data_IF_719286586992
#
_entry.id   IF_719286586992
#
_cell.length_a   1.000
_cell.length_b   1.000
_cell.length_c   1.000
_cell.angle_alpha   90.00
_cell.angle_beta   90.00
_cell.angle_gamma   90.00
#
_symmetry.space_group_name_H-M   'P 1'
#
loop_
_entity.id
_entity.type
_entity.pdbx_description
1 polymer ?
#
# COMPACT_ATOMS: atom_id res chain seq x y z
N UNK A 1 -23.44 7.75 8.54
CA UNK A 1 -22.22 7.12 8.09
C UNK A 1 -21.60 6.54 9.28
N UNK A 2 -21.88 5.73 9.92
CA UNK A 2 -21.24 5.28 11.51
C UNK A 2 -19.69 5.04 11.58
N UNK A 3 -18.91 6.14 11.71
CA UNK A 3 -17.49 6.02 11.44
C UNK A 3 -17.31 4.81 13.16
N UNK A 4 -16.93 3.60 12.81
CA UNK A 4 -16.42 2.67 13.38
C UNK A 4 -14.90 3.33 13.60
N UNK A 5 -14.45 3.30 14.86
CA UNK A 5 -12.95 4.21 15.29
C UNK A 5 -12.36 3.23 14.09
N UNK A 6 -11.05 3.79 13.65
CA UNK A 6 -10.16 2.79 13.09
C UNK A 6 -9.82 1.98 13.93
N UNK A 7 -10.50 0.85 13.83
CA UNK A 7 -9.81 -0.59 14.42
C UNK A 7 -7.74 -0.32 13.64
N UNK A 8 -7.19 -0.59 14.60
CA UNK A 8 -5.77 0.21 14.47
C UNK A 8 -5.14 -0.53 12.75
N UNK A 9 -5.15 -0.46 11.97
CA UNK A 9 -5.01 -1.09 10.60
C UNK A 9 -3.54 -1.29 10.27
N UNK A 10 -2.36 -1.23 11.56
CA UNK A 10 -1.57 -1.61 11.97
C UNK A 10 -1.22 -3.25 12.77
N UNK A 11 -2.53 -3.45 13.79
CA UNK A 11 -2.96 -4.57 14.43
C UNK A 11 -3.48 -5.52 13.38
N UNK A 12 -4.01 -5.29 12.14
CA UNK A 12 -5.02 -5.64 11.21
C UNK A 12 -3.82 -6.14 10.35
N UNK A 13 -3.07 -5.11 9.95
CA UNK A 13 -1.81 -5.60 8.99
C UNK A 13 -0.95 -6.89 9.80
N UNK A 14 -0.48 -6.72 10.98
CA UNK A 14 0.08 -8.11 11.92
C UNK A 14 -0.82 -9.30 11.79
N UNK A 15 -1.73 -9.55 11.70
CA UNK A 15 -2.43 -10.42 11.46
C UNK A 15 -2.32 -11.02 10.46
N UNK A 16 -2.27 -10.29 9.25
CA UNK A 16 -1.85 -11.41 8.10
C UNK A 16 -0.16 -12.18 8.08
N UNK A 17 0.42 -11.63 8.89
CA UNK A 17 1.84 -12.41 9.36
C UNK A 17 2.10 -13.69 10.38
N UNK A 18 0.75 -13.59 10.98
CA UNK A 18 0.33 -15.24 11.47
C UNK A 18 0.52 -16.46 10.82
N UNK A 19 0.47 -16.53 9.39
CA UNK A 19 0.21 -18.02 8.74
C UNK A 19 1.99 -18.21 8.08
N UNK A 20 2.67 -17.05 8.80
CA UNK A 20 3.73 -16.95 7.91
C UNK A 20 5.21 -16.81 9.38
N UNK A 21 4.30 -17.08 10.49
CA UNK A 21 5.33 -16.64 11.10
C UNK A 21 6.38 -17.37 11.36
N UNK A 22 6.80 -18.37 11.19
CA UNK A 22 7.80 -19.22 11.22
C UNK A 22 9.06 -18.93 10.23
N UNK A 23 8.44 -18.34 8.91
CA UNK A 23 9.69 -18.09 7.72
C UNK A 23 9.92 -16.39 8.51
N UNK A 24 8.90 -15.72 9.12
CA UNK A 24 9.09 -14.40 9.72
C UNK A 24 10.66 -14.52 10.66
N UNK A 25 10.22 -15.54 11.80
CA UNK A 25 11.22 -15.88 12.74
C UNK A 25 12.76 -16.02 11.82
N UNK A 26 12.32 -17.20 10.82
CA UNK A 26 13.68 -17.99 10.55
C UNK A 26 14.44 -16.70 9.49
N UNK A 27 13.56 -15.62 8.51
CA UNK A 27 14.16 -14.66 8.34
C UNK A 27 14.80 -13.54 9.45
N UNK A 28 14.03 -12.75 10.19
CA UNK A 28 14.75 -12.37 11.45
C UNK A 28 15.85 -12.67 12.16
N UNK A 29 16.11 -14.28 12.42
CA UNK A 29 17.30 -14.66 12.79
C UNK A 29 18.29 -14.88 12.08
N UNK A 30 18.28 -14.72 10.99
CA UNK A 30 19.09 -14.64 9.84
C UNK A 30 19.50 -13.28 9.64
N UNK A 31 18.80 -12.31 9.98
CA UNK A 31 19.07 -10.80 9.98
C UNK A 31 19.89 -10.47 11.37
N UNK A 32 19.38 -11.49 12.26
CA UNK A 32 19.99 -11.21 13.78
C UNK A 32 21.55 -11.59 13.60
N UNK A 33 21.71 -12.89 12.92
CA UNK A 33 22.94 -13.49 13.17
C UNK A 33 24.05 -12.16 11.78
N UNK A 34 23.49 -12.05 10.66
CA UNK A 34 24.29 -11.04 10.09
C UNK A 34 24.54 -9.97 10.56
N UNK A 35 23.88 -9.37 11.49
CA UNK A 35 24.20 -8.12 12.38
C UNK A 35 25.23 -8.64 12.82
N UNK A 36 25.02 -9.67 13.96
CA UNK A 36 26.36 -10.41 15.05
C UNK A 36 27.70 -10.70 14.82
N UNK A 37 27.60 -11.31 13.17
CA UNK A 37 29.02 -11.51 12.31
C UNK A 37 29.44 -10.05 12.20
N UNK A 38 28.79 -8.93 11.30
CA UNK A 38 29.19 -7.73 11.17
C UNK A 38 29.56 -6.94 11.91
N UNK A 39 29.45 -7.25 13.63
CA UNK A 39 29.73 -6.84 14.95
C UNK A 39 30.97 -7.41 14.82
N UNK A 40 31.35 -8.68 14.67
CA UNK A 40 32.53 -9.10 14.62
C UNK A 40 33.70 -8.70 14.08
N UNK A 41 33.50 -8.51 12.79
CA UNK A 41 34.43 -8.34 11.92
C UNK A 41 35.36 -6.92 12.20
N UNK A 42 34.14 -5.80 12.47
CA UNK A 42 35.74 -4.71 13.59
C UNK A 42 36.71 -5.21 14.39
N UNK A 43 36.20 -6.11 15.07
CA UNK A 43 36.85 -6.64 16.06
C UNK A 43 38.08 -7.68 15.72
N UNK A 44 38.28 -8.54 14.52
CA UNK A 44 38.57 -8.92 13.92
C UNK A 44 40.01 -7.80 13.04
N UNK A 45 39.32 -6.95 12.75
CA UNK A 45 40.28 -6.13 12.09
C UNK A 45 41.15 -5.29 13.56
N UNK A 46 40.42 -5.26 14.30
CA UNK A 46 41.54 -4.84 15.60
C UNK A 46 42.62 -5.47 15.52
N UNK A 47 41.88 -6.62 16.04
CA UNK A 47 42.78 -7.84 16.34
C UNK A 47 44.23 -7.75 15.29
N UNK A 48 44.07 -7.44 13.91
CA UNK A 48 45.32 -7.52 12.84
C UNK A 48 45.41 -6.58 13.00
N UNK A 49 44.94 -4.95 13.27
CA UNK A 49 46.01 -4.21 13.50
C UNK A 49 46.81 -3.94 14.80
N UNK A 50 46.53 -4.69 15.95
CA UNK A 50 47.38 -4.84 16.95
C UNK A 50 48.55 -5.72 16.68
N UNK A 51 48.12 -6.65 15.67
CA UNK A 51 49.44 -7.92 16.25
C UNK A 51 50.11 -7.94 14.85
N UNK A 52 49.85 -7.80 14.11
CA UNK A 52 50.55 -8.01 12.26
C UNK A 52 50.84 -6.71 11.75
N UNK A 53 50.21 -5.61 12.17
CA UNK A 53 50.84 -4.45 11.25
C UNK A 53 52.20 -4.04 11.29
N UNK A 54 53.02 -4.60 12.53
CA UNK A 54 54.60 -4.20 12.83
C UNK A 54 55.06 -5.58 12.98
N UNK A 55 54.71 -6.78 12.68
CA UNK A 55 55.34 -8.16 12.52
C UNK A 55 54.44 -8.70 12.07
N UNK A 56 55.16 -9.56 10.44
CA UNK A 56 54.59 -10.46 10.04
C UNK A 56 54.99 -11.61 10.35
N UNK A 57 54.24 -12.48 11.26
CA UNK A 57 54.02 -13.44 11.55
C UNK A 57 53.67 -15.09 10.74
N UNK A 58 53.81 -15.72 11.24
CA UNK A 58 53.10 -17.14 11.28
C UNK A 58 51.55 -17.17 11.74
N UNK A 59 50.59 -16.65 10.89
CA UNK A 59 49.10 -16.61 10.91
C UNK A 59 48.11 -15.52 10.28
N UNK A 60 49.16 -14.87 9.64
CA UNK A 60 48.54 -13.43 9.07
C UNK A 60 47.28 -13.93 7.90
N UNK A 61 47.71 -14.89 7.47
CA UNK A 61 46.89 -15.90 5.99
C UNK A 61 45.50 -16.35 6.74
N UNK A 62 45.25 -16.83 8.73
CA UNK A 62 44.28 -17.24 8.95
C UNK A 62 43.62 -16.05 9.25
N UNK A 63 44.13 -15.62 9.40
CA UNK A 63 43.44 -13.99 9.74
C UNK A 63 42.29 -13.68 8.90
N UNK A 64 43.10 -12.70 7.76
CA UNK A 64 42.88 -12.93 6.49
C UNK A 64 41.74 -14.10 5.81
N UNK A 65 41.94 -14.67 6.06
CA UNK A 65 40.87 -16.07 5.42
C UNK A 65 39.89 -16.19 6.65
N UNK A 66 39.81 -15.39 7.89
CA UNK A 66 38.53 -15.37 8.77
C UNK A 66 38.32 -13.91 8.50
N UNK A 67 38.71 -13.44 8.26
CA UNK A 67 38.21 -12.05 7.52
C UNK A 67 36.89 -12.21 6.57
N UNK A 68 37.78 -12.27 5.59
CA UNK A 68 37.34 -12.86 3.95
C UNK A 68 35.88 -13.89 4.52
N UNK A 69 36.27 -14.99 5.06
CA UNK A 69 35.17 -15.83 5.40
C UNK A 69 34.17 -15.33 6.26
N UNK A 70 33.96 -14.91 7.07
CA UNK A 70 33.03 -13.78 8.03
C UNK A 70 32.30 -12.93 6.87
N UNK A 71 33.06 -12.24 5.99
CA UNK A 71 32.14 -11.70 4.96
C UNK A 71 31.44 -11.97 4.08
N UNK A 72 32.04 -13.14 3.46
CA UNK A 72 31.29 -14.39 2.90
C UNK A 72 29.68 -14.58 3.51
N UNK A 73 30.40 -15.00 4.58
CA UNK A 73 29.23 -16.32 5.53
C UNK A 73 28.20 -15.00 5.92
N UNK A 74 28.60 -13.19 6.12
CA UNK A 74 27.55 -12.30 6.02
C UNK A 74 26.30 -12.14 5.18
N UNK A 75 27.09 -12.57 4.19
CA UNK A 75 26.77 -12.06 2.35
C UNK A 75 25.58 -12.83 2.38
N UNK A 76 25.72 -14.54 2.59
CA UNK A 76 24.97 -15.69 2.29
C UNK A 76 23.76 -15.37 3.42
N UNK A 77 24.57 -15.19 4.69
CA UNK A 77 23.08 -14.94 5.67
C UNK A 77 22.06 -13.70 5.87
N UNK A 78 22.58 -12.57 4.96
CA UNK A 78 22.16 -11.48 4.28
C UNK A 78 20.80 -11.73 3.37
N UNK A 79 21.68 -12.30 2.16
CA UNK A 79 20.80 -12.83 0.84
C UNK A 79 19.45 -13.50 1.97
N UNK A 80 19.70 -15.13 2.83
CA UNK A 80 19.08 -15.73 2.94
C UNK A 80 17.60 -14.71 4.12
N UNK A 81 18.03 -14.35 4.74
CA UNK A 81 17.37 -13.24 5.35
C UNK A 81 16.41 -12.18 4.40
N UNK A 82 16.87 -11.91 3.77
CA UNK A 82 16.04 -10.91 2.67
C UNK A 82 15.45 -11.30 1.67
N UNK A 83 15.84 -12.64 1.55
CA UNK A 83 14.58 -13.39 0.48
C UNK A 83 13.68 -13.94 1.07
N UNK A 84 14.00 -14.58 2.12
CA UNK A 84 12.71 -15.24 3.08
C UNK A 84 11.57 -13.95 3.65
N UNK A 85 12.35 -12.88 3.92
CA UNK A 85 11.67 -11.69 4.28
C UNK A 85 10.70 -11.10 3.28
N UNK A 86 11.16 -10.70 1.84
CA UNK A 86 10.65 -10.20 1.06
C UNK A 86 9.65 -11.71 0.17
N UNK A 87 9.60 -12.90 0.55
CA UNK A 87 8.91 -14.26 0.42
C UNK A 87 7.43 -13.47 0.88
N UNK A 88 7.84 -13.50 2.60
CA UNK A 88 6.87 -13.35 3.15
C UNK A 88 6.20 -11.87 3.43
N UNK A 89 6.53 -10.93 2.54
CA UNK A 89 6.26 -9.82 2.79
C UNK A 89 4.82 -9.80 1.10
N UNK A 90 5.51 -10.82 0.28
CA UNK A 90 5.00 -10.96 -0.80
C UNK A 90 3.82 -11.88 -0.67
N UNK A 91 3.93 -12.75 -0.16
CA UNK A 91 2.87 -13.31 0.01
C UNK A 91 1.79 -12.95 1.17
N UNK A 92 1.99 -12.01 2.32
CA UNK A 92 0.58 -10.99 2.76
C UNK A 92 0.38 -10.56 1.47
N UNK A 93 0.62 -9.55 0.85
CA UNK A 93 0.06 -9.19 -0.09
C UNK A 93 -0.48 -9.45 -1.12
N UNK A 94 -0.04 -11.19 -1.81
CA UNK A 94 -0.73 -11.79 -1.69
C UNK A 94 -2.05 -12.14 -1.59
N UNK A 95 -2.11 -12.13 -0.17
CA UNK A 95 -3.61 -12.58 0.59
C UNK A 95 -4.52 -11.55 0.96
N UNK A 96 -3.67 -10.48 1.41
CA UNK A 96 -4.69 -9.02 1.13
C UNK A 96 -5.39 -8.80 -0.07
N UNK A 97 -4.64 -8.72 -1.24
CA UNK A 97 -5.27 -8.96 -2.30
C UNK A 97 -6.39 -9.80 -2.85
N UNK A 98 -6.01 -11.06 -2.33
CA UNK A 98 -6.83 -11.66 -2.63
C UNK A 98 -8.60 -11.80 -1.78
N UNK A 99 -8.26 -11.54 -0.56
CA UNK A 99 -9.39 -11.43 0.33
C UNK A 99 -9.87 -9.48 -0.16
N UNK A 100 -9.26 -9.00 -0.60
CA UNK A 100 -9.89 -7.32 -1.00
C UNK A 100 -10.67 -7.94 -2.45
N UNK A 101 -9.95 -8.47 -3.18
CA UNK A 101 -10.89 -8.69 -4.72
C UNK A 101 -11.84 -9.67 -4.33
N UNK A 102 -12.07 -11.05 -3.57
CA UNK A 102 -13.13 -11.64 -3.15
C UNK A 102 -14.28 -10.52 -2.32
N UNK A 103 -13.96 -10.06 -1.48
CA UNK A 103 -14.98 -8.91 -1.49
C UNK A 103 -15.44 -7.69 -2.34
N UNK A 104 -14.70 -7.29 -3.06
CA UNK A 104 -15.34 -6.61 -3.99
C UNK A 104 -16.18 -7.17 -5.01
N UNK A 105 -15.87 -8.50 -5.31
CA UNK A 105 -17.17 -9.47 -6.14
C UNK A 105 -18.05 -9.82 -5.29
N UNK A 106 -18.20 -9.63 -3.93
CA UNK A 106 -19.48 -9.85 -3.31
C UNK A 106 -20.09 -8.83 -2.83
N UNK A 107 -20.12 -7.58 -3.64
CA UNK A 107 -20.20 -6.26 -3.13
C UNK A 107 -21.41 -5.77 -4.42
N UNK A 108 -22.55 -5.50 -3.54
CA UNK A 108 -23.69 -5.01 -4.84
C UNK A 108 -23.54 -3.99 -5.25
N UNK A 109 -24.27 -3.51 -6.74
CA UNK A 109 -24.15 -2.71 -7.42
C UNK A 109 -24.61 -1.40 -7.06
N UNK A 110 -24.67 -1.32 -5.94
CA UNK A 110 -25.36 0.52 -5.49
C UNK A 110 -23.58 1.15 -4.61
N UNK A 111 -22.38 -0.31 -4.45
CA UNK A 111 -21.29 0.56 -4.36
C UNK A 111 -20.89 0.82 -5.74
N UNK A 112 -20.69 0.00 -6.27
CA UNK A 112 -20.04 0.69 -8.00
C UNK A 112 -20.43 1.52 -8.47
N UNK A 113 -22.23 2.06 -8.34
CA UNK A 113 -22.83 3.00 -8.57
C UNK A 113 -22.18 4.33 -8.25
N UNK A 114 -21.60 4.21 -7.02
CA UNK A 114 -21.12 5.39 -6.01
C UNK A 114 -19.50 5.65 -5.92
N UNK A 115 -18.72 4.77 -6.38
CA UNK A 115 -17.86 4.84 -6.16
C UNK A 115 -17.12 4.11 -7.69
N UNK A 116 -16.08 5.32 -8.21
CA UNK A 116 -15.13 5.70 -9.44
C UNK A 116 -14.42 4.00 -9.57
N UNK A 117 -14.90 3.39 -11.01
CA UNK A 117 -13.89 2.40 -11.01
C UNK A 117 -12.48 2.39 -10.71
N UNK A 118 -11.53 3.03 -11.23
CA UNK A 118 -10.63 3.74 -11.41
C UNK A 118 -10.22 3.70 -9.54
N UNK A 119 -10.87 4.15 -8.98
CA UNK A 119 -10.16 4.02 -7.82
C UNK A 119 -10.59 2.47 -7.13
N UNK A 120 -11.63 2.19 -7.26
CA UNK A 120 -11.42 0.45 -6.89
C UNK A 120 -10.00 -0.17 -7.19
N UNK A 121 -9.75 -0.18 -8.22
CA UNK A 121 -8.27 -0.93 -9.31
C UNK A 121 -7.50 -0.05 -8.37
N UNK A 122 -7.05 1.17 -8.33
CA UNK A 122 -6.10 1.70 -7.50
C UNK A 122 -6.32 0.95 -6.26
N UNK A 123 -7.33 0.39 -5.28
CA UNK A 123 -7.11 -0.04 -3.46
C UNK A 123 -6.53 -1.42 -3.86
N UNK A 124 -6.73 -2.29 -5.16
CA UNK A 124 -6.38 -3.61 -4.96
C UNK A 124 -5.20 -3.74 -6.17
N UNK A 125 -4.38 -2.62 -6.94
CA UNK A 125 -2.95 -2.42 -7.43
C UNK A 125 -2.23 -1.85 -6.77
N UNK A 126 -2.43 0.09 -6.48
CA UNK A 126 -1.19 0.81 -6.17
C UNK A 126 -1.23 0.46 -4.83
N UNK A 127 -2.49 0.35 -4.30
CA UNK A 127 -2.83 0.29 -2.05
C UNK A 127 -1.80 -1.03 -2.03
N UNK A 128 -2.07 -1.76 -2.09
CA UNK A 128 -1.54 -3.06 -1.98
C UNK A 128 0.30 -3.54 -2.43
N UNK A 129 0.34 -2.54 -3.06
CA UNK A 129 1.77 -2.07 -3.62
C UNK A 129 2.27 -1.46 -2.51
N UNK A 130 2.11 -0.28 -1.93
CA UNK A 130 2.38 0.47 -0.70
C UNK A 130 2.35 -0.45 0.16
N UNK A 131 1.26 -1.59 0.34
CA UNK A 131 1.38 -2.35 1.43
C UNK A 131 2.77 -3.29 1.43
N UNK A 132 3.00 -3.84 0.29
CA UNK A 132 4.42 -4.74 -0.14
C UNK A 132 5.60 -3.76 -0.03
N UNK A 133 5.77 -3.02 -0.23
CA UNK A 133 7.13 -1.44 -0.01
C UNK A 133 7.10 -1.26 1.59
N UNK A 134 5.75 -1.54 2.40
CA UNK A 134 5.97 -1.17 3.82
C UNK A 134 6.48 -2.66 4.63
N UNK A 135 6.03 -3.49 3.98
CA UNK A 135 6.60 -4.41 4.38
C UNK A 135 7.96 -5.17 4.26
N UNK A 136 8.40 -5.16 2.76
CA UNK A 136 9.73 -5.55 2.15
C UNK A 136 10.92 -4.71 2.42
N UNK A 137 10.68 -3.13 2.12
CA UNK A 137 11.56 -2.12 2.25
C UNK A 137 11.38 -1.75 3.83
N UNK A 138 10.52 -0.94 4.52
CA UNK A 138 10.29 -0.17 5.90
C UNK A 138 10.38 -1.02 6.91
N UNK A 139 9.71 -2.51 7.31
CA UNK A 139 9.90 -3.10 8.53
C UNK A 139 10.78 -3.56 8.46
N UNK A 140 11.33 -4.24 7.37
CA UNK A 140 12.73 -4.80 7.67
C UNK A 140 13.79 -3.88 7.86
N UNK A 141 13.70 -2.77 7.13
CA UNK A 141 15.12 -1.64 8.13
C UNK A 141 14.67 -1.37 9.22
N UNK A 142 13.36 -1.25 10.03
CA UNK A 142 13.25 -0.58 11.09
C UNK A 142 13.64 -1.87 12.19
N UNK A 143 13.60 -3.26 11.81
CA UNK A 143 14.04 -4.33 12.34
C UNK A 143 15.29 -4.05 12.64
N UNK A 144 15.83 -4.05 11.26
CA UNK A 144 17.71 -4.27 11.13
C UNK A 144 18.32 -3.60 11.88
N UNK A 145 17.68 -2.00 12.11
CA UNK A 145 18.32 -0.50 12.52
C UNK A 145 18.16 -1.44 14.17
N UNK A 146 17.03 -1.77 15.10
CA UNK A 146 17.28 -2.13 16.12
C UNK A 146 18.21 -3.05 16.50
N UNK A 147 18.09 -4.49 15.85
CA UNK A 147 19.65 -5.22 15.86
C UNK A 147 20.57 -4.54 15.58
N UNK A 148 21.07 -3.76 14.64
CA UNK A 148 22.25 -3.23 14.44
C UNK A 148 22.91 -2.32 15.76
N UNK A 149 21.82 -1.01 15.99
CA UNK A 149 22.07 -0.58 17.32
C UNK A 149 22.07 -1.28 18.97
N UNK A 150 21.26 -2.41 18.96
CA UNK A 150 21.33 -3.41 19.78
C UNK A 150 22.82 -3.95 20.17
N UNK A 151 23.18 -4.82 19.08
CA UNK A 151 24.56 -5.71 19.09
C UNK A 151 25.56 -4.60 19.20
N UNK A 152 25.77 -3.62 18.69
CA UNK A 152 26.68 -2.44 18.28
C UNK A 152 26.68 -2.09 19.86
N UNK A 153 25.74 -1.56 20.10
CA UNK A 153 26.29 -0.92 21.80
C UNK A 153 26.60 -2.24 22.72
N UNK A 154 26.14 -3.40 22.50
CA UNK A 154 26.50 -4.60 23.33
C UNK A 154 27.65 -4.43 23.12
N UNK A 155 28.57 -4.43 21.95
CA UNK A 155 29.48 -5.17 21.34
C UNK A 155 30.79 -3.63 22.04
N UNK A 156 30.32 -2.28 21.82
CA UNK A 156 30.95 -1.06 22.23
C UNK A 156 31.02 -1.44 23.83
N UNK A 157 29.72 -1.46 24.91
CA UNK A 157 30.48 -1.73 26.06
C UNK A 157 30.96 -2.93 26.70
N UNK A 158 30.88 -3.92 25.81
CA UNK A 158 31.71 -5.04 26.22
C UNK A 158 33.49 -5.23 25.90
N UNK A 159 33.77 -3.86 25.15
CA UNK A 159 35.25 -3.16 24.67
C UNK A 159 35.32 -1.87 25.96
N UNK A 160 34.87 -0.85 26.24
CA UNK A 160 35.22 0.08 26.69
C UNK A 160 33.61 0.70 27.54
N UNK A 161 33.14 0.54 28.40
CA UNK A 161 32.08 1.42 28.97
C UNK A 161 32.10 2.34 29.08
N UNK A 162 33.27 3.32 29.56
CA UNK A 162 33.15 4.68 29.75
C UNK A 162 33.14 5.47 28.85
N UNK A 163 33.25 5.07 27.38
CA UNK A 163 33.78 5.84 26.30
C UNK A 163 32.18 5.59 25.89
N UNK A 164 31.44 4.39 25.81
CA UNK A 164 30.13 3.41 25.22
C UNK A 164 28.80 4.62 26.04
N UNK A 165 29.04 4.96 27.21
CA UNK A 165 28.55 5.49 27.57
C UNK A 165 28.62 7.11 27.66
N UNK A 166 29.59 7.59 27.36
CA UNK A 166 29.73 9.09 26.55
C UNK A 166 29.01 9.41 25.47
N UNK A 167 29.55 8.44 24.78
CA UNK A 167 29.24 8.12 22.99
C UNK A 167 27.26 8.10 23.21
N UNK A 168 26.99 7.34 23.99
CA UNK A 168 25.48 7.69 23.59
C UNK A 168 24.68 8.32 24.16
N UNK A 169 25.23 9.54 24.97
CA UNK A 169 24.55 10.87 24.96
C UNK A 169 24.84 11.53 23.98
N UNK A 170 25.14 11.32 22.97
CA UNK A 170 24.66 11.92 21.36
C UNK A 170 23.71 11.23 20.69
N UNK A 171 23.05 10.12 21.25
CA UNK A 171 21.57 10.18 20.70
C UNK A 171 20.13 10.49 21.09
N UNK A 172 20.56 10.87 22.33
CA UNK A 172 19.47 12.16 22.66
C UNK A 172 18.99 13.52 21.76
N UNK A 173 20.31 13.66 21.21
CA UNK A 173 20.47 14.96 20.69
C UNK A 173 20.49 14.18 19.10
N UNK A 174 20.77 13.42 18.75
CA UNK A 174 20.03 13.08 17.36
C UNK A 174 18.73 12.68 17.42
N UNK A 175 18.15 12.28 18.29
CA UNK A 175 16.40 12.35 18.40
C UNK A 175 15.38 13.49 18.88
N UNK A 176 16.14 14.93 19.29
CA UNK A 176 15.82 16.24 19.56
C UNK A 176 16.02 16.94 18.07
N UNK A 177 17.37 16.51 17.37
CA UNK A 177 17.42 17.02 15.97
C UNK A 177 16.42 16.31 15.35
N UNK A 178 16.10 15.05 15.00
CA UNK A 178 15.19 14.32 13.95
C UNK A 178 14.08 14.63 14.02
N UNK A 179 13.20 15.13 15.41
CA UNK A 179 12.09 15.62 15.86
C UNK A 179 11.95 16.86 15.49
N UNK A 180 13.01 17.97 15.56
CA UNK A 180 13.18 19.33 15.40
C UNK A 180 13.18 19.71 13.53
N UNK A 181 13.82 18.94 12.79
CA UNK A 181 13.32 18.28 11.58
C UNK A 181 12.29 18.43 10.98
N UNK A 182 11.81 17.01 11.53
CA UNK A 182 10.17 16.59 11.29
C UNK A 182 9.05 17.87 11.44
N UNK A 183 9.82 18.37 12.05
CA UNK A 183 8.29 19.59 12.48
C UNK A 183 8.44 20.71 11.61
N UNK A 184 9.70 21.02 11.33
CA UNK A 184 9.86 21.84 10.17
C UNK A 184 9.50 21.47 8.92
N UNK A 185 9.94 20.16 8.54
CA UNK A 185 9.89 19.64 7.48
C UNK A 185 8.17 19.48 6.79
N UNK A 186 7.51 18.68 7.58
CA UNK A 186 6.25 18.22 7.38
C UNK A 186 5.45 19.31 6.73
N UNK A 187 5.18 20.39 7.23
CA UNK A 187 4.20 21.32 6.76
C UNK A 187 4.90 21.76 5.25
N UNK A 188 6.07 21.98 5.40
CA UNK A 188 7.07 22.25 3.84
C UNK A 188 6.39 21.38 2.60
N UNK A 189 6.73 19.71 3.29
CA UNK A 189 6.52 19.19 1.95
C UNK A 189 4.59 18.55 1.94
N UNK A 190 4.06 18.81 2.67
CA UNK A 190 2.63 18.99 2.68
C UNK A 190 1.91 19.90 1.69
N UNK A 191 2.93 21.32 1.74
CA UNK A 191 1.55 22.33 0.46
C UNK A 191 2.99 21.82 -0.41
N UNK A 192 3.89 21.26 -0.70
CA UNK A 192 5.07 20.94 -2.17
C UNK A 192 3.88 19.91 -2.63
N UNK A 193 3.41 18.94 -2.12
CA UNK A 193 2.27 17.70 -2.44
C UNK A 193 0.86 18.75 -2.85
N UNK A 194 0.83 19.31 -2.14
CA UNK A 194 -0.33 19.87 -1.98
C UNK A 194 -0.20 21.09 -3.24
N UNK A 195 0.30 21.54 -3.93
CA UNK A 195 0.96 22.40 -5.15
C UNK A 195 0.58 21.19 -6.07
N UNK A 196 1.89 20.80 -5.80
CA UNK A 196 2.00 19.62 -7.26
C UNK A 196 0.79 18.45 -7.64
N UNK A 197 -0.18 18.78 -6.81
CA UNK A 197 -1.63 18.35 -6.72
C UNK A 197 -2.49 19.46 -7.77
N UNK A 198 -2.21 20.48 -7.40
CA UNK A 198 -3.14 21.43 -7.95
C UNK A 198 -2.51 21.74 -9.60
N UNK A 199 -1.32 21.56 -9.56
CA UNK A 199 -0.56 21.70 -10.84
C UNK A 199 -1.06 20.08 -11.85
N UNK A 200 -1.59 18.90 -11.13
CA UNK A 200 -1.94 18.37 -12.01
C UNK A 200 -3.00 17.94 -12.28
N UNK A 201 -3.99 19.09 -11.13
CA UNK A 201 -5.60 19.01 -11.35
C UNK A 201 -5.39 19.97 -12.74
N UNK A 202 -4.92 21.07 -12.67
CA UNK A 202 -4.97 22.26 -13.49
C UNK A 202 -4.27 22.04 -15.05
N UNK A 203 -3.47 21.22 -15.29
CA UNK A 203 -3.26 20.19 -16.50
C UNK A 203 -3.78 19.66 -17.03
N UNK A 204 -4.99 18.68 -16.13
CA UNK A 204 -5.86 17.66 -16.46
C UNK A 204 -7.27 18.31 -16.84
N UNK A 205 -7.62 19.65 -16.64
CA UNK A 205 -8.85 20.90 -16.52
C UNK A 205 -8.14 21.18 -17.82
N UNK A 206 -7.12 21.72 -18.43
CA UNK A 206 -6.64 22.53 -19.29
C UNK A 206 -6.79 21.08 -20.51
N UNK A 207 -6.52 19.99 -20.23
CA UNK A 207 -6.62 19.11 -21.37
C UNK A 207 -7.84 18.72 -21.72
N UNK A 208 -8.54 18.80 -21.03
CA UNK A 208 -9.90 18.28 -21.25
C UNK A 208 -10.71 18.85 -21.83
N UNK A 209 -10.46 20.62 -21.36
CA UNK A 209 -11.02 22.08 -21.70
C UNK A 209 -10.32 22.42 -22.64
N UNK A 210 -9.48 22.00 -23.81
CA UNK A 210 -8.29 22.85 -24.34
C UNK A 210 -9.14 23.17 -26.03
N UNK A 211 -10.67 22.69 -26.11
CA UNK A 211 -10.95 23.34 -27.42
C UNK A 211 -12.34 25.01 -26.89
N UNK A 212 -12.29 24.62 -25.28
CA UNK A 212 -12.99 26.00 -24.72
C UNK A 212 -11.92 27.10 -24.95
N UNK A 213 -10.64 26.80 -24.44
CA UNK A 213 -9.63 27.40 -24.57
C UNK A 213 -9.14 28.05 -25.69
N UNK A 214 -9.25 27.23 -26.49
CA UNK A 214 -8.76 27.48 -27.69
C UNK A 214 -9.78 28.70 -28.53
N UNK A 215 -11.01 28.20 -28.13
CA UNK A 215 -12.40 28.75 -28.86
C UNK A 215 -12.38 30.52 -28.18
N UNK A 216 -12.23 30.59 -26.60
CA UNK A 216 -12.14 31.61 -26.24
C UNK A 216 -11.00 32.47 -25.78
N UNK A 217 -9.56 32.24 -26.74
CA UNK A 217 -8.24 32.51 -26.83
C UNK A 217 -8.03 32.63 -25.29
N UNK A 218 -8.17 31.89 -24.37
CA UNK A 218 -7.89 32.45 -23.10
C UNK A 218 -6.05 31.46 -22.55
N UNK A 219 -5.34 30.97 -23.61
CA UNK A 219 -4.18 30.75 -23.37
C UNK A 219 -3.37 31.30 -22.56
N UNK A 220 -3.34 32.31 -22.58
CA UNK A 220 -2.07 32.94 -22.02
C UNK A 220 -2.70 33.43 -20.16
N UNK A 221 -3.97 33.67 -20.24
CA UNK A 221 -4.39 33.59 -18.82
C UNK A 221 -4.56 32.25 -17.85
N UNK A 222 -4.44 31.55 -18.74
CA UNK A 222 -4.59 30.22 -18.22
C UNK A 222 -2.77 29.75 -17.97
N UNK A 223 -1.90 30.38 -18.92
CA UNK A 223 -0.27 29.97 -18.74
C UNK A 223 -0.05 30.81 -17.38
N UNK A 224 -0.24 31.97 -17.40
CA UNK A 224 -0.09 33.23 -16.03
C UNK A 224 -0.47 32.15 -14.90
N UNK A 225 -1.96 32.01 -14.77
CA UNK A 225 -2.31 30.97 -13.68
C UNK A 225 -1.41 29.72 -13.43
N UNK A 226 -0.87 28.94 -14.24
CA UNK A 226 0.01 27.69 -14.24
C UNK A 226 1.24 28.46 -14.00
N UNK A 227 1.82 29.08 -14.37
CA UNK A 227 3.05 29.83 -13.72
C UNK A 227 3.46 30.03 -12.11
N UNK A 228 2.05 30.75 -11.73
CA UNK A 228 1.98 31.14 -10.89
C UNK A 228 2.22 30.29 -9.94
N UNK A 229 1.85 29.00 -10.09
CA UNK A 229 1.24 27.95 -8.86
C UNK A 229 2.69 27.05 -9.10
N UNK A 230 2.89 26.96 -10.23
CA UNK A 230 4.45 26.52 -10.72
C UNK A 230 5.78 27.08 -10.05
N UNK A 231 5.64 28.80 -10.15
CA UNK A 231 6.75 29.63 -9.34
C UNK A 231 6.19 29.30 -7.69
N UNK A 232 5.25 29.20 -7.03
CA UNK A 232 4.65 28.49 -5.72
C UNK A 232 5.06 27.26 -5.35
N UNK A 233 4.93 26.40 -6.23
CA UNK A 233 5.92 25.01 -6.03
C UNK A 233 7.22 25.03 -6.04
N UNK A 234 7.88 25.79 -7.04
CA UNK A 234 9.47 25.76 -6.89
C UNK A 234 9.86 26.36 -5.96
N UNK A 235 9.58 27.48 -5.28
CA UNK A 235 9.77 27.72 -3.99
C UNK A 235 9.47 26.95 -3.19
N UNK A 236 8.12 26.10 -2.37
CA UNK A 236 8.39 25.39 -1.67
C UNK A 236 9.46 24.00 -1.74
N UNK A 237 9.71 23.47 -2.97
CA UNK A 237 9.91 22.71 -3.05
C UNK A 237 11.19 22.88 -2.65
N UNK A 238 12.13 24.03 -3.15
CA UNK A 238 13.70 24.45 -2.72
C UNK A 238 13.87 24.73 -1.60
N UNK A 239 12.24 25.34 -0.13
CA UNK A 239 12.59 25.47 0.79
C UNK A 239 12.58 23.58 1.60
N UNK A 240 12.24 22.74 0.85
CA UNK A 240 11.98 21.02 1.66
C UNK A 240 13.66 20.71 1.31
N UNK A 241 13.95 20.82 0.20
CA UNK A 241 15.40 20.51 -0.45
C UNK A 241 16.30 21.46 0.62
N UNK A 242 16.32 22.81 1.07
CA UNK A 242 16.96 23.55 1.59
C UNK A 242 17.31 22.92 3.36
N UNK A 243 16.03 22.67 3.80
CA UNK A 243 15.95 21.55 5.09
C UNK A 243 16.70 20.65 5.12
N UNK A 244 16.22 19.33 4.10
CA UNK A 244 17.38 18.54 3.90
C UNK A 244 18.44 18.47 3.92
N UNK A 245 19.21 19.52 3.31
CA UNK A 245 20.61 20.22 2.93
C UNK A 245 20.92 20.12 4.28
N UNK A 246 20.26 21.31 5.57
CA UNK A 246 20.71 21.66 6.38
C UNK A 246 21.06 21.00 7.59
N UNK A 247 19.61 20.22 7.85
CA UNK A 247 19.16 19.73 9.28
C UNK A 247 19.31 18.31 8.89
N UNK A 248 19.13 17.19 7.84
CA UNK A 248 19.21 16.14 7.82
C UNK A 248 20.62 15.42 8.05
N UNK A 249 21.46 15.16 6.99
CA UNK A 249 22.70 14.83 6.84
C UNK A 249 23.41 15.26 7.06
N UNK A 250 23.64 16.77 6.59
CA UNK A 250 25.01 17.49 7.24
C UNK A 250 24.99 17.52 9.16
N UNK A 251 23.90 17.83 9.88
CA UNK A 251 24.08 17.88 11.19
C UNK A 251 24.23 16.20 11.94
N UNK A 252 23.49 15.59 11.38
CA UNK A 252 24.01 14.19 11.74
C UNK A 252 25.55 14.20 11.27
N UNK A 253 25.69 14.42 10.34
CA UNK A 253 27.36 14.00 9.95
C UNK A 253 28.02 14.80 10.98
N UNK A 254 27.47 16.36 11.15
CA UNK A 254 28.49 16.62 12.40
C UNK A 254 28.96 16.40 13.80
N UNK A 255 27.22 15.69 14.27
CA UNK A 255 27.30 14.86 15.39
C UNK A 255 28.55 13.82 15.75
N UNK A 256 28.63 13.14 14.15
CA UNK A 256 28.72 11.98 13.97
C UNK A 256 30.51 12.41 14.28
N UNK A 257 30.90 13.57 13.77
CA UNK A 257 32.50 14.12 13.28
C UNK A 257 32.50 14.85 14.75
N UNK A 258 31.76 15.27 15.73
CA UNK A 258 31.97 15.58 17.30
C UNK A 258 32.38 14.03 18.00
N UNK A 259 31.41 13.21 17.61
CA UNK A 259 31.93 11.89 18.16
C UNK A 259 33.32 11.11 17.77
N UNK A 260 33.78 11.62 16.82
CA UNK A 260 35.11 11.01 16.34
C UNK A 260 36.07 12.14 17.31
N UNK A 261 35.50 13.24 17.45
CA UNK A 261 36.64 14.46 17.74
C UNK A 261 36.92 13.77 19.46
N UNK A 262 35.59 13.55 19.78
CA UNK A 262 35.43 13.24 21.05
C UNK A 262 36.21 12.05 21.24
N UNK A 263 36.32 10.74 20.92
CA UNK A 263 36.79 9.77 20.90
C UNK A 263 38.17 9.66 20.69
N UNK A 264 38.81 10.14 20.20
CA UNK A 264 40.35 10.62 19.80
C UNK A 264 40.87 11.26 21.03
N UNK A 265 39.70 12.16 21.69
CA UNK A 265 40.14 12.99 22.72
C UNK A 265 40.23 12.31 24.26
N UNK A 266 39.47 11.10 23.84
CA UNK A 266 38.84 10.48 25.10
C UNK A 266 40.35 9.57 25.05
N UNK A 267 40.59 9.08 23.86
CA UNK A 267 42.29 7.89 24.40
C UNK A 267 43.75 8.94 23.94
N UNK A 268 43.32 10.10 23.21
CA UNK A 268 44.30 11.06 23.68
C UNK A 268 44.82 11.29 24.79
N UNK A 269 43.79 11.65 25.58
CA UNK A 269 44.24 11.81 27.14
C UNK A 269 44.27 10.81 28.43
N UNK A 270 44.48 9.89 27.56
CA UNK A 270 44.62 8.56 28.32
C UNK A 270 43.09 7.85 29.72
N UNK A 271 42.20 8.66 29.42
CA UNK A 271 41.30 8.51 29.99
C UNK A 271 40.31 6.26 30.14
N UNK A 272 41.43 6.20 29.14
CA UNK A 272 40.81 4.57 28.87
C UNK A 272 41.41 3.83 30.17
N UNK A 273 40.47 2.98 30.90
CA UNK A 273 40.97 2.03 32.02
C UNK A 273 41.48 0.84 31.20
N UNK A 274 41.68 0.88 29.69
CA UNK A 274 42.53 -0.61 28.57
C UNK A 274 43.40 0.48 27.94
N UNK A 275 44.39 -0.22 27.81
CA UNK A 275 45.73 0.16 26.92
C UNK A 275 44.91 0.37 26.05
N UNK A 276 45.59 1.70 25.25
CA UNK A 276 44.97 2.28 23.97
C UNK A 276 45.70 1.62 23.15
N UNK A 277 44.84 1.01 21.96
CA UNK A 277 45.31 0.33 21.16
C UNK A 277 44.81 0.81 19.39
N UNK A 278 45.81 0.83 18.42
CA UNK A 278 45.38 1.19 17.26
C UNK A 278 44.07 0.58 16.90
N UNK A 279 44.31 -0.72 16.53
CA UNK A 279 43.06 -1.35 16.42
C UNK A 279 41.81 -1.03 17.47
N UNK A 280 41.45 -0.68 18.66
CA UNK A 280 40.38 -0.30 19.41
C UNK A 280 39.92 0.62 19.01
N UNK A 281 41.00 1.80 18.89
CA UNK A 281 40.18 3.36 18.17
C UNK A 281 39.75 2.47 16.88
N UNK A 282 40.22 1.86 16.12
CA UNK A 282 39.93 1.42 14.47
C UNK A 282 38.32 0.69 14.70
N UNK A 283 38.24 -0.50 15.68
CA UNK A 283 36.72 -0.44 15.93
C UNK A 283 35.50 0.24 16.59
N UNK A 284 36.20 1.47 17.17
CA UNK A 284 34.96 2.42 17.94
C UNK A 284 34.86 3.01 16.79
N UNK A 285 35.86 3.71 16.17
CA UNK A 285 35.28 4.68 14.79
C UNK A 285 34.46 3.30 13.63
N UNK A 286 34.45 2.37 13.29
CA UNK A 286 33.65 1.49 12.85
C UNK A 286 31.88 1.31 13.70
N UNK A 287 32.30 1.11 14.86
CA UNK A 287 31.15 0.95 15.33
C UNK A 287 30.27 2.50 15.74
N UNK A 288 31.22 3.52 15.89
CA UNK A 288 30.38 4.87 15.86
C UNK A 288 29.05 4.79 14.41
N UNK A 289 30.23 4.40 13.47
CA UNK A 289 29.28 4.31 11.65
C UNK A 289 28.15 3.71 11.95
N UNK A 290 28.18 2.67 12.96
CA UNK A 290 26.98 1.28 12.33
C UNK A 290 25.86 2.44 13.57
N UNK A 291 26.25 2.78 14.60
CA UNK A 291 25.46 3.13 15.34
C UNK A 291 24.61 4.64 14.74
N UNK A 292 25.16 5.39 13.83
CA UNK A 292 24.63 6.43 13.25
C UNK A 292 23.43 6.49 12.22
N UNK A 293 24.08 5.33 11.15
CA UNK A 293 23.26 4.94 9.98
C UNK A 293 22.12 4.26 9.66
N UNK A 294 22.00 3.95 10.83
CA UNK A 294 20.67 3.27 10.54
C UNK A 294 19.45 4.20 11.35
N UNK A 295 19.97 5.59 11.84
CA UNK A 295 19.17 5.79 12.42
C UNK A 295 18.30 7.26 11.51
N UNK A 296 19.44 7.67 10.33
CA UNK A 296 18.89 8.01 8.82
C UNK A 296 18.51 7.80 7.61
N UNK A 297 18.29 6.64 7.85
CA UNK A 297 17.96 5.41 7.22
C UNK A 297 16.24 5.37 7.83
N UNK A 298 16.19 5.22 8.52
CA UNK A 298 14.81 5.11 9.58
C UNK A 298 13.95 6.36 9.44
N UNK A 299 14.85 7.32 9.39
CA UNK A 299 13.75 8.70 8.77
C UNK A 299 13.35 8.96 7.92
N UNK A 300 14.09 8.41 6.87
CA UNK A 300 13.76 8.42 5.32
C UNK A 300 12.86 7.74 5.42
N UNK A 301 12.74 6.69 5.72
CA UNK A 301 11.00 5.54 5.52
C UNK A 301 10.02 6.24 5.72
N UNK A 302 10.24 7.17 7.11
CA UNK A 302 8.61 7.79 7.74
C UNK A 302 8.02 7.86 7.20
N UNK A 303 8.40 8.81 6.15
CA UNK A 303 7.22 9.34 5.58
C UNK A 303 6.93 8.11 4.37
N UNK A 304 7.51 7.35 3.82
CA UNK A 304 6.39 6.22 3.43
C UNK A 304 6.22 4.96 3.88
N UNK A 305 6.19 5.14 5.32
CA UNK A 305 5.39 4.41 6.22
C UNK A 305 4.44 5.08 6.53
N UNK A 306 3.91 6.13 6.76
CA UNK A 306 2.94 6.55 6.99
C UNK A 306 1.74 6.55 5.22
N UNK A 307 2.29 6.68 4.21
CA UNK A 307 1.72 6.78 3.45
C UNK A 307 1.29 5.21 2.92
N UNK A 308 1.90 4.03 3.31
CA UNK A 308 1.37 2.70 2.96
C UNK A 308 0.51 2.57 4.62
N UNK A 309 0.48 2.80 5.07
CA UNK A 309 -0.67 3.19 6.24
C UNK A 309 -2.00 3.54 5.90
N UNK A 310 -2.06 4.58 5.26
CA UNK A 310 -3.26 5.28 4.84
C UNK A 310 -3.43 4.48 3.73
N UNK A 311 -2.61 3.71 2.80
CA UNK A 311 -3.37 2.79 1.47
C UNK A 311 -3.82 1.50 2.28
N UNK A 312 -3.26 1.07 2.84
CA UNK A 312 -3.77 0.13 3.74
C UNK A 312 -5.83 0.16 4.37
N UNK A 313 -5.09 1.80 5.05
CA UNK A 313 -6.69 1.89 5.35
C UNK A 313 -7.52 2.03 4.41
N UNK A 314 -7.47 2.50 3.27
CA UNK A 314 -8.36 2.40 2.20
C UNK A 314 -8.95 0.86 1.77
N UNK A 315 -7.87 0.26 1.67
CA UNK A 315 -8.46 -1.36 1.30
C UNK A 315 -8.64 -2.05 2.46
N UNK A 316 -8.55 -1.62 3.85
CA UNK A 316 -9.14 -2.29 4.64
C UNK A 316 -10.97 -1.95 4.63
N UNK A 317 -10.99 -0.53 4.66
CA UNK A 317 -12.60 -0.10 4.23
C UNK A 317 -13.11 -0.60 3.02
N UNK A 318 -12.15 -0.66 1.55
CA UNK A 318 -12.94 -1.37 0.76
C UNK A 318 -13.56 -3.66 1.46
N UNK A 319 -12.52 -3.71 2.50
CA UNK A 319 -12.96 -4.97 2.87
C UNK A 319 -14.00 -5.05 3.66
N UNK A 320 -14.49 -3.68 4.66
CA UNK A 320 -15.41 -3.92 5.57
C UNK A 320 -16.53 -3.09 4.66
N UNK A 321 -16.74 -2.91 3.52
CA UNK A 321 -17.79 -2.50 2.78
C UNK A 321 -19.47 -3.36 3.31
N UNK A 322 -20.08 -2.88 3.98
CA UNK A 322 -21.37 -3.84 4.28
C UNK A 322 -22.43 -3.96 3.15
N UNK A 323 -21.96 -3.29 1.62
CA UNK A 323 -23.08 -2.69 0.57
C UNK A 323 -23.23 -4.36 -0.16
N UNK A 324 -24.09 -5.33 0.47
CA UNK A 324 -24.18 -6.53 -0.25
C UNK A 324 -25.05 -6.91 -1.43
N UNK A 325 -25.07 -7.57 -2.28
CA UNK A 325 -26.56 -7.90 -3.05
C UNK A 325 -27.72 -7.99 -2.27
N UNK A 326 -28.79 -7.44 -2.96
CA UNK A 326 -30.13 -7.81 -2.66
C UNK A 326 -30.31 -9.17 -2.22
N UNK A 327 -30.21 -9.51 -0.31
CA UNK A 327 -30.91 -11.22 -0.38
C UNK A 327 -31.79 -11.52 -1.02
N UNK A 328 -31.42 -12.94 -1.40
CA UNK A 328 -32.31 -13.97 -2.25
C UNK A 328 -32.16 -15.18 -1.49
N UNK A 329 -33.92 -15.52 -1.32
CA UNK A 329 -34.16 -16.87 -0.91
C UNK A 329 -33.49 -18.25 -1.83
N UNK A 330 -32.52 -19.03 -1.43
CA UNK A 330 -32.55 -20.17 -1.98
C UNK A 330 -33.64 -21.41 -2.43
N UNK A 331 -34.58 -20.85 -2.75
CA UNK A 331 -35.33 -22.48 -3.24
C UNK A 331 -35.63 -23.12 -4.49
N UNK A 332 -36.32 -24.06 -4.64
CA UNK A 332 -35.79 -24.89 -5.78
C UNK A 332 -36.91 -24.49 -6.73
N UNK A 333 -37.42 -23.16 -6.44
CA UNK A 333 -37.94 -22.64 -7.27
C UNK A 333 -37.50 -21.88 -8.88
N UNK A 334 -38.56 -22.43 -9.99
CA UNK A 334 -37.73 -22.36 -11.44
C UNK A 334 -38.93 -21.56 -12.41
N UNK A 335 -38.29 -20.54 -13.05
CA UNK A 335 -38.68 -20.28 -14.52
C UNK A 335 -39.15 -21.19 -15.00
N UNK A 336 -40.72 -20.87 -15.50
CA UNK A 336 -41.29 -21.83 -16.30
C UNK A 336 -41.65 -21.20 -17.77
N UNK A 337 -42.26 -19.91 -17.72
CA UNK A 337 -43.37 -19.51 -18.59
C UNK A 337 -42.70 -18.04 -18.36
N UNK A 338 -42.22 -17.62 -17.90
CA UNK A 338 -41.23 -16.59 -17.40
C UNK A 338 -42.59 -15.19 -17.70
N UNK A 339 -43.64 -15.13 -17.26
CA UNK A 339 -44.96 -14.09 -16.51
C UNK A 339 -44.64 -13.12 -15.62
N UNK A 340 -44.29 -11.90 -16.18
CA UNK A 340 -43.92 -10.97 -15.39
C UNK A 340 -45.03 -10.06 -14.61
N UNK A 341 -45.05 -10.18 -13.09
CA UNK A 341 -46.44 -8.84 -12.88
C UNK A 341 -45.36 -7.89 -12.22
N UNK A 342 -45.56 -6.87 -11.85
CA UNK A 342 -45.33 -5.64 -11.07
C UNK A 342 -46.19 -5.31 -10.23
N UNK A 343 -46.56 -5.42 -8.74
CA UNK A 343 -47.37 -4.96 -8.22
C UNK A 343 -47.33 -3.90 -7.23
N UNK A 344 -47.62 -3.09 -7.07
CA UNK A 344 -47.82 -1.37 -6.57
C UNK A 344 -46.06 -1.38 -5.86
N UNK A 345 -44.51 -1.77 -6.93
CA UNK A 345 -43.62 -1.40 -6.96
C UNK A 345 -42.98 0.20 -6.69
N UNK A 346 -42.26 0.89 -5.38
CA UNK A 346 -42.11 2.00 -5.20
C UNK A 346 -40.21 1.62 -4.70
N UNK A 347 -39.44 2.48 -5.52
CA UNK A 347 -37.96 2.59 -5.70
C UNK A 347 -37.25 3.39 -5.12
N UNK A 348 -36.19 3.61 -4.53
CA UNK A 348 -35.34 4.84 -4.60
C UNK A 348 -33.82 4.70 -4.26
N UNK A 349 -33.30 4.81 -4.74
CA UNK A 349 -31.51 4.22 -4.43
C UNK A 349 -31.01 5.13 -3.28
N UNK A 350 -31.60 6.33 -3.09
CA UNK A 350 -30.76 7.26 -1.41
C UNK A 350 -31.86 7.40 -0.56
N UNK A 351 -33.24 6.40 -0.71
CA UNK A 351 -34.21 6.66 0.10
C UNK A 351 -34.95 7.74 0.51
N UNK A 352 -34.57 9.05 -0.67
CA UNK A 352 -35.41 9.96 -0.15
C UNK A 352 -36.13 10.68 -1.49
N UNK A 353 -35.49 10.52 -2.67
CA UNK A 353 -36.29 10.48 -4.05
C UNK A 353 -36.71 9.25 -4.40
N UNK A 354 -38.04 9.26 -4.58
CA UNK A 354 -38.41 7.95 -5.11
C UNK A 354 -38.82 8.03 -6.42
N UNK A 355 -38.41 7.36 -7.08
CA UNK A 355 -37.59 6.98 -9.07
C UNK A 355 -39.24 5.85 -9.10
N UNK A 356 -38.89 5.28 -8.88
CA UNK A 356 -40.67 4.45 -9.27
C UNK A 356 -41.83 4.50 -7.92
N UNK A 357 -42.60 5.48 -8.31
CA UNK A 357 -44.10 5.32 -7.40
C UNK A 357 -45.09 4.83 -7.59
N UNK A 358 -45.15 3.46 -7.20
CA UNK A 358 -46.54 2.54 -6.96
C UNK A 358 -46.58 2.27 -8.56
N UNK A 359 -45.26 0.96 -9.25
CA UNK A 359 -45.68 0.70 -10.40
C UNK A 359 -46.28 -0.54 -10.65
N UNK A 360 -47.50 -0.14 -11.64
CA UNK A 360 -48.00 -1.68 -11.91
C UNK A 360 -47.93 -2.01 -13.07
N UNK A 361 -47.44 -3.68 -13.66
CA UNK A 361 -47.89 -3.89 -14.94
C UNK A 361 -47.75 -5.27 -14.85
N UNK A 362 -48.09 -5.97 -16.10
CA UNK A 362 -48.17 -7.58 -16.34
C UNK A 362 -47.83 -7.38 -17.76
N UNK A 363 -46.75 -8.47 -17.68
CA UNK A 363 -46.19 -8.67 -18.89
C UNK A 363 -46.30 -10.44 -19.52
N UNK A 364 -47.23 -10.80 -20.08
CA UNK A 364 -47.07 -12.23 -20.69
C UNK A 364 -46.11 -13.24 -21.26
N UNK A 365 -46.05 -14.00 -20.99
CA UNK A 365 -44.91 -14.71 -22.32
C UNK A 365 -44.67 -14.15 -23.46
N UNK A 366 -44.41 -13.93 -24.62
CA UNK A 366 -44.41 -13.75 -25.54
C UNK A 366 -44.54 -12.21 -26.02
N UNK A 367 -45.18 -11.35 -24.87
CA UNK A 367 -45.15 -10.03 -25.21
C UNK A 367 -44.53 -9.21 -25.00
N UNK A 368 -44.19 -8.38 -25.83
CA UNK A 368 -43.08 -6.89 -25.80
C UNK A 368 -43.82 -5.88 -24.58
N UNK A 369 -43.00 -5.08 -24.36
CA UNK A 369 -43.54 -4.05 -23.38
C UNK A 369 -42.32 -2.85 -23.53
N UNK A 370 -42.56 -2.03 -24.13
CA UNK A 370 -41.71 -0.66 -24.29
C UNK A 370 -41.98 0.08 -23.05
N UNK A 371 -41.19 0.48 -22.31
CA UNK A 371 -41.12 1.83 -21.41
C UNK A 371 -41.02 3.55 -21.68
N UNK A 372 -41.54 4.08 -22.19
CA UNK A 372 -41.60 5.68 -22.81
C UNK A 372 -41.34 6.31 -21.83
N UNK A 373 -40.48 7.54 -22.18
CA UNK A 373 -40.38 8.83 -20.76
C UNK A 373 -39.23 9.76 -21.30
N UNK A 374 -39.27 10.64 -20.30
CA UNK A 374 -37.99 11.52 -20.25
C UNK A 374 -36.60 10.70 -20.08
N UNK A 375 -35.66 11.25 -19.81
CA UNK A 375 -34.08 10.93 -19.35
C UNK A 375 -34.55 10.98 -18.01
N UNK A 376 -34.29 10.21 -17.22
CA UNK A 376 -34.56 10.67 -15.28
C UNK A 376 -36.26 9.89 -15.26
N UNK A 377 -36.50 9.72 -15.73
CA UNK A 377 -38.39 8.67 -15.36
C UNK A 377 -38.24 7.75 -14.47
N UNK A 378 -36.95 7.06 -15.24
CA UNK A 378 -36.69 5.18 -14.25
C UNK A 378 -36.98 4.44 -14.82
N UNK A 379 -36.87 4.16 -16.53
CA UNK A 379 -37.01 3.25 -17.11
C UNK A 379 -35.78 2.59 -16.98
N UNK A 380 -34.60 2.38 -16.84
CA UNK A 380 -33.58 1.65 -16.47
C UNK A 380 -33.69 1.37 -14.94
N UNK A 381 -34.38 1.81 -13.96
CA UNK A 381 -34.61 1.83 -12.86
C UNK A 381 -35.39 0.60 -12.72
N UNK A 382 -36.22 0.07 -13.59
CA UNK A 382 -37.39 -1.03 -13.59
C UNK A 382 -36.37 -2.21 -13.45
N UNK A 383 -35.60 -2.19 -14.72
CA UNK A 383 -34.78 -3.42 -14.88
C UNK A 383 -33.85 -3.72 -14.17
N UNK A 384 -33.12 -2.66 -13.12
CA UNK A 384 -32.36 -2.63 -12.17
C UNK A 384 -32.91 -3.21 -10.73
N UNK A 385 -34.23 -3.45 -10.58
CA UNK A 385 -34.97 -3.67 -9.71
C UNK A 385 -35.15 -5.58 -10.16
N UNK A 386 -35.87 -5.20 -11.35
CA UNK A 386 -36.20 -6.86 -11.42
C UNK A 386 -34.69 -7.56 -11.70
N UNK A 387 -34.16 -7.12 -12.17
CA UNK A 387 -32.19 -7.73 -12.35
C UNK A 387 -32.21 -8.58 -10.72
N UNK A 388 -32.58 -7.42 -9.98
CA UNK A 388 -32.23 -7.47 -7.88
C UNK A 388 -30.84 -7.13 -8.21
N UNK A 389 -30.54 -6.18 -8.83
CA UNK A 389 -29.50 -4.88 -8.41
C UNK A 389 -29.46 -4.51 -7.40
N UNK A 390 -30.52 -3.87 -7.30
CA UNK A 390 -31.17 -3.04 -5.83
C UNK A 390 -32.48 -3.73 -5.36
N UNK A 391 -32.47 -3.64 -3.91
CA UNK A 391 -33.34 -3.69 -3.29
C UNK A 391 -35.08 -2.70 -3.57
N UNK A 392 -36.01 -3.30 -3.79
CA UNK A 392 -36.94 -2.16 -3.71
C UNK A 392 -38.12 -2.15 -2.29
N UNK A 393 -38.34 -0.93 -2.09
CA UNK A 393 -38.97 -0.88 -0.40
C UNK A 393 -40.48 -1.29 -0.22
N UNK A 394 -41.39 -1.08 -1.29
CA UNK A 394 -42.39 -1.58 -1.35
C UNK A 394 -43.19 -2.47 -2.78
N UNK A 395 -44.31 -2.85 -2.27
CA UNK A 395 -45.11 -3.74 -3.50
C UNK A 395 -44.51 -5.07 -4.07
N UNK A 396 -44.53 -5.81 -4.76
CA UNK A 396 -44.36 -6.96 -5.56
C UNK A 396 -43.84 -6.97 -6.88
N UNK A 397 -43.04 -8.18 -6.69
CA UNK A 397 -42.51 -8.48 -8.19
C UNK A 397 -42.50 -10.09 -8.60
N UNK A 398 -43.39 -10.15 -9.03
CA UNK A 398 -43.91 -11.77 -9.50
C UNK A 398 -43.31 -12.36 -10.82
N UNK A 399 -42.71 -13.69 -10.48
CA UNK A 399 -42.72 -14.57 -12.36
C UNK A 399 -43.39 -16.03 -12.17
N UNK A 400 -43.81 -15.86 -12.64
CA UNK A 400 -44.79 -17.40 -12.95
C UNK A 400 -45.62 -17.12 -11.91
N UNK A 401 -46.29 -16.27 -10.73
CA UNK A 401 -46.67 -15.87 -9.73
C UNK A 401 -45.78 -16.38 -8.39
N UNK A 402 -44.57 -16.24 -8.67
CA UNK A 402 -43.95 -16.92 -7.45
C UNK A 402 -42.91 -15.28 -7.43
N UNK A 403 -42.86 -14.92 -5.90
CA UNK A 403 -42.43 -13.45 -5.49
C UNK A 403 -40.78 -13.29 -5.69
N UNK A 404 -40.59 -12.56 -6.94
CA UNK A 404 -38.82 -12.88 -7.63
C UNK A 404 -37.59 -12.82 -6.03
N UNK A 405 -37.66 -12.62 -4.94
CA UNK A 405 -36.84 -12.71 -3.90
C UNK A 405 -36.68 -14.22 -3.50
N UNK A 406 -37.83 -14.69 -3.93
CA UNK A 406 -37.87 -16.56 -3.73
C UNK A 406 -36.38 -17.32 -4.60
N UNK A 407 -36.16 -16.71 -5.49
CA UNK A 407 -35.71 -17.41 -7.00
C UNK A 407 -33.95 -17.72 -6.24
N UNK A 408 -33.34 -18.74 -6.79
CA UNK A 408 -31.73 -18.49 -6.38
C UNK A 408 -31.60 -17.47 -7.38
N UNK A 409 -29.90 -16.35 -6.95
CA UNK A 409 -29.20 -15.59 -8.00
C UNK A 409 -29.19 -16.13 -9.52
N UNK A 410 -28.32 -17.09 -9.02
CA UNK A 410 -28.33 -18.02 -10.35
C UNK A 410 -29.41 -18.16 -11.46
N UNK A 411 -30.45 -19.11 -10.87
CA UNK A 411 -31.78 -19.22 -11.38
C UNK A 411 -32.26 -18.07 -12.06
N UNK A 412 -32.45 -17.09 -10.90
CA UNK A 412 -33.13 -15.81 -11.51
C UNK A 412 -32.31 -15.02 -13.08
N UNK A 413 -31.18 -14.85 -12.80
CA UNK A 413 -30.21 -14.17 -13.53
C UNK A 413 -29.48 -15.33 -15.02
N UNK A 414 -29.40 -16.58 -15.13
CA UNK A 414 -29.60 -17.53 -16.18
C UNK A 414 -30.67 -17.78 -17.45
N UNK A 415 -31.88 -17.17 -16.35
CA UNK A 415 -33.26 -16.80 -17.38
C UNK A 415 -33.09 -15.70 -18.17
N UNK A 416 -32.16 -14.90 -17.59
CA UNK A 416 -32.58 -12.94 -18.47
C UNK A 416 -31.56 -13.09 -19.27
N UNK A 417 -31.78 -12.68 -20.54
CA UNK A 417 -30.84 -11.98 -21.34
C UNK A 417 -30.81 -10.41 -21.41
N UNK A 418 -29.80 -9.59 -20.48
CA UNK A 418 -29.76 -8.22 -20.89
C UNK A 418 -29.16 -7.79 -21.92
N UNK A 419 -29.31 -6.41 -22.52
CA UNK A 419 -28.39 -5.69 -23.54
C UNK A 419 -28.59 -4.20 -23.19
N UNK A 420 -26.91 -4.30 -22.88
CA UNK A 420 -26.82 -2.60 -22.36
C UNK A 420 -27.12 -1.52 -23.09
N UNK A 421 -27.02 -0.42 -23.05
CA UNK A 421 -26.76 0.79 -23.85
C UNK A 421 -25.69 0.91 -24.61
N UNK A 422 -24.68 0.51 -23.27
CA UNK A 422 -23.10 0.70 -24.06
C UNK A 422 -22.57 -0.86 -23.82
N UNK A 423 -22.78 -1.88 -24.71
CA UNK A 423 -22.28 -2.70 -24.74
C UNK A 423 -21.04 -3.27 -24.02
N UNK A 424 -20.06 -4.17 -23.57
CA UNK A 424 -18.83 -4.17 -22.87
C UNK A 424 -18.48 -5.71 -23.12
N UNK A 425 -17.35 -5.35 -23.81
CA UNK A 425 -16.34 -6.47 -24.46
C UNK A 425 -15.33 -6.62 -23.16
N UNK A 426 -15.27 -8.15 -23.30
CA UNK A 426 -13.91 -8.60 -22.38
C UNK A 426 -12.71 -8.61 -23.33
N UNK A 427 -11.29 -8.93 -22.88
CA UNK A 427 -10.60 -8.95 -23.76
C UNK A 427 -10.50 -10.25 -23.78
N UNK A 428 -10.26 -10.45 -24.77
CA UNK A 428 -10.54 -11.90 -25.87
C UNK A 428 -10.96 -12.10 -27.35
N UNK A 429 -11.01 -13.07 -27.94
CA UNK A 429 -11.73 -13.59 -28.99
C UNK A 429 -13.52 -13.66 -28.63
N UNK A 430 -14.22 -12.96 -30.05
CA UNK A 430 -15.80 -12.83 -30.32
C UNK A 430 -16.39 -13.86 -29.77
N UNK A 431 -15.40 -14.99 -29.75
CA UNK A 431 -15.83 -16.70 -29.39
C UNK A 431 -16.08 -16.78 -28.09
N UNK A 432 -15.33 -16.06 -27.26
CA UNK A 432 -14.93 -16.28 -25.84
C UNK A 432 -15.68 -14.89 -25.32
N UNK A 433 -16.13 -14.05 -25.79
CA UNK A 433 -17.01 -12.99 -25.40
C UNK A 433 -18.75 -13.12 -25.42
N UNK A 434 -19.16 -14.31 -26.56
CA UNK A 434 -20.65 -14.91 -26.81
C UNK A 434 -20.61 -16.06 -25.67
N UNK A 435 -19.22 -16.71 -25.41
CA UNK A 435 -19.85 -18.00 -24.54
C UNK A 435 -19.49 -17.91 -23.30
N UNK A 436 -18.75 -16.72 -22.38
CA UNK A 436 -18.97 -15.85 -21.80
C UNK A 436 -18.82 -16.65 -20.56
N UNK A 437 -17.53 -17.86 -20.67
CA UNK A 437 -17.31 -19.03 -20.04
C UNK A 437 -18.41 -19.98 -19.37
N UNK A 438 -19.22 -20.20 -20.49
CA UNK A 438 -20.60 -21.41 -20.30
C UNK A 438 -20.27 -22.52 -21.30
N UNK A 439 -20.25 -23.50 -21.22
CA UNK A 439 -19.92 -24.71 -21.99
C UNK A 439 -20.60 -24.60 -22.86
N UNK A 440 -20.88 -24.27 -24.41
CA UNK A 440 -21.44 -23.93 -25.31
C UNK A 440 -20.70 -24.20 -26.70
N UNK A 441 -21.66 -25.30 -27.32
CA UNK A 441 -20.91 -25.69 -28.57
C UNK A 441 -20.12 -24.41 -29.92
N UNK A 442 -19.35 -24.67 -30.27
CA UNK A 442 -19.20 -24.01 -31.52
C UNK A 442 -19.97 -23.80 -32.28
N UNK A 443 -20.77 -24.68 -33.05
CA UNK A 443 -21.85 -24.21 -33.70
C UNK A 443 -22.64 -23.43 -33.38
N UNK A 444 -23.60 -23.68 -31.49
CA UNK A 444 -23.92 -22.48 -31.60
C UNK A 444 -23.87 -21.09 -31.31
N UNK A 445 -22.57 -20.81 -30.91
CA UNK A 445 -21.54 -19.69 -30.98
C UNK A 445 -21.26 -19.48 -32.42
N UNK A 446 -21.72 -19.96 -33.41
CA UNK A 446 -21.81 -19.32 -34.68
C UNK A 446 -23.04 -18.89 -34.72
N UNK A 447 -24.12 -20.10 -34.53
CA UNK A 447 -25.60 -19.52 -34.81
C UNK A 447 -26.19 -18.09 -33.75
N UNK A 448 -25.98 -18.14 -32.69
CA UNK A 448 -25.93 -16.85 -31.78
C UNK A 448 -25.00 -15.39 -32.45
N UNK A 449 -23.71 -15.64 -33.32
CA UNK A 449 -23.33 -14.54 -33.85
C UNK A 449 -23.71 -14.21 -35.08
N UNK A 450 -24.47 -14.71 -36.01
CA UNK A 450 -25.72 -14.76 -36.95
C UNK A 450 -26.33 -14.00 -36.82
N UNK A 451 -27.16 -14.13 -35.50
CA UNK A 451 -28.21 -12.97 -35.21
C UNK A 451 -28.23 -11.62 -34.73
#
# INVERSE_FOLDING_TARGET
>A
MNKKAPQNVFWRLLSYVKPYLFLTIAALSFLLLTTVIRSIIPLLASYFIDHYVHQVTDGVLLVLGGYFGLYILQMLFQYIGNFWFAKVSYSIVRDIRQDAFSKMESLGMAYFDQTPSGSIVSRLTNDTESISEMFSGILSSFISAIFVVAVTLYTMFALEWKLTSLIVLFLPIIFILVNMYRKKSAPVVEKTRSLLSQINSKLAESIEGIRIIQAFRQEERLSDEFEAINQEHLAFASRSMALDSLFLRPALSLIKILAYAFLMTYFGLDWSDAPVSAGLIYAFIQYVNRLFDPLLEVTQHFSTLQTSMVSAGRVFTLMDQTIEEPRQESTDVRIIKGDIVFEDVSFSYDGKRKILDHVSFEVKKGQTIAFVGATGSGKSSIINVFMRFYEFQSGRILIDGQDIRQFAPHELRSNIGLVLQEPFLYHGTIASNIQMYQDISQDDIIEAARF
#
